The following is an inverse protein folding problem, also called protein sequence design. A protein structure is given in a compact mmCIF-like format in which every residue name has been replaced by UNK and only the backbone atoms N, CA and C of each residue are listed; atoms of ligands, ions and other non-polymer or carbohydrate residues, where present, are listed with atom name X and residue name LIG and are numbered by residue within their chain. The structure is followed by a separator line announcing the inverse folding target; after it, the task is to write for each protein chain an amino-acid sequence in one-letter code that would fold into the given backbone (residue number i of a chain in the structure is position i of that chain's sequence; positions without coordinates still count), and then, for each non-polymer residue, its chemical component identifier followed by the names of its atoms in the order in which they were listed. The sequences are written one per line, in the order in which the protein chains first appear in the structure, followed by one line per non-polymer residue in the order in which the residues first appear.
data_IF_749864790721
#
_entry.id   IF_749864790721
#
_cell.length_a   1.000
_cell.length_b   1.000
_cell.length_c   1.000
_cell.angle_alpha   90.00
_cell.angle_beta   90.00
_cell.angle_gamma   90.00
#
_symmetry.space_group_name_H-M   'P 1'
#
loop_
_entity.id
_entity.type
_entity.pdbx_description
1 polymer ?
#
# COMPACT_ATOMS: atom_id res chain seq x y z
N UNK A 1 36.00 -20.84 -39.92
CA UNK A 1 36.41 -21.64 -38.67
C UNK A 1 36.78 -20.01 -37.34
N UNK A 2 35.16 -20.08 -37.33
CA UNK A 2 35.15 -18.83 -35.71
C UNK A 2 35.00 -19.52 -34.55
N UNK A 3 36.01 -19.23 -33.80
CA UNK A 3 36.16 -19.81 -32.48
C UNK A 3 35.85 -18.48 -31.69
N UNK A 4 34.69 -19.07 -30.67
CA UNK A 4 34.15 -18.76 -29.90
C UNK A 4 35.04 -19.07 -28.79
N UNK A 5 35.47 -17.42 -28.26
CA UNK A 5 36.17 -17.42 -27.48
C UNK A 5 35.30 -17.43 -26.25
N UNK A 6 35.24 -18.85 -25.22
CA UNK A 6 34.22 -18.67 -24.13
C UNK A 6 34.79 -17.33 -22.84
N UNK A 7 33.66 -16.50 -22.85
CA UNK A 7 33.92 -15.47 -21.54
C UNK A 7 34.52 -15.80 -20.47
N UNK A 8 35.37 -15.61 -19.47
CA UNK A 8 35.51 -16.31 -18.08
C UNK A 8 34.54 -15.66 -17.73
N UNK A 9 33.88 -17.12 -16.72
CA UNK A 9 32.86 -16.81 -15.99
C UNK A 9 33.51 -16.19 -15.03
N UNK A 10 33.19 -15.20 -14.38
CA UNK A 10 33.48 -14.53 -13.31
C UNK A 10 32.64 -15.25 -11.84
N UNK A 11 33.72 -15.67 -11.22
CA UNK A 11 33.04 -16.16 -9.86
C UNK A 11 32.01 -15.04 -9.29
N UNK A 12 31.43 -13.77 -9.46
CA UNK A 12 31.36 -13.14 -8.94
C UNK A 12 29.65 -13.14 -9.36
N UNK A 13 29.70 -12.99 -10.66
CA UNK A 13 28.13 -13.10 -11.47
C UNK A 13 26.61 -13.90 -10.99
N UNK A 14 26.92 -15.18 -10.59
CA UNK A 14 25.29 -15.39 -10.02
C UNK A 14 25.28 -14.78 -8.45
N UNK A 15 26.39 -14.74 -7.52
CA UNK A 15 26.04 -13.27 -6.58
C UNK A 15 25.40 -12.33 -6.96
N UNK A 16 25.79 -11.15 -8.24
CA UNK A 16 25.01 -10.19 -8.72
C UNK A 16 24.30 -10.47 -9.40
N UNK A 17 23.38 -11.27 -10.12
CA UNK A 17 22.01 -12.26 -10.32
C UNK A 17 21.31 -12.66 -9.32
N UNK A 18 21.88 -13.14 -8.21
CA UNK A 18 21.13 -13.23 -7.03
C UNK A 18 20.73 -11.91 -6.26
N UNK A 19 21.83 -10.80 -6.32
CA UNK A 19 21.50 -9.97 -5.09
C UNK A 19 20.28 -9.10 -6.25
N UNK A 20 20.30 -8.92 -7.38
CA UNK A 20 19.69 -8.02 -8.68
C UNK A 20 17.90 -8.91 -8.51
N UNK A 21 17.81 -9.79 -8.28
CA UNK A 21 16.37 -10.71 -8.13
C UNK A 21 15.91 -10.54 -6.74
N UNK A 22 16.54 -10.48 -5.63
CA UNK A 22 16.31 -10.18 -4.54
C UNK A 22 15.83 -8.47 -4.70
N UNK A 23 16.59 -7.66 -5.04
CA UNK A 23 16.42 -6.06 -5.01
C UNK A 23 15.14 -6.32 -5.93
N UNK A 24 15.19 -6.75 -6.98
CA UNK A 24 14.05 -6.46 -7.97
C UNK A 24 12.56 -7.39 -7.25
N UNK A 25 12.21 -8.16 -6.51
CA UNK A 25 11.61 -8.65 -5.74
C UNK A 25 10.70 -7.73 -4.42
N UNK A 26 12.10 -7.42 -3.85
CA UNK A 26 11.60 -6.64 -3.08
C UNK A 26 10.77 -5.00 -3.50
N UNK A 27 11.33 -4.92 -4.29
CA UNK A 27 11.14 -3.56 -5.51
C UNK A 27 9.16 -3.66 -5.68
N UNK A 28 9.58 -5.21 -6.30
CA UNK A 28 7.88 -5.49 -7.01
C UNK A 28 6.85 -6.05 -5.57
N UNK A 29 6.92 -6.69 -5.15
CA UNK A 29 6.19 -6.77 -3.56
C UNK A 29 6.17 -5.33 -2.82
N UNK A 30 6.70 -4.54 -2.52
CA UNK A 30 6.58 -3.35 -2.02
C UNK A 30 5.75 -2.58 -2.84
N UNK A 31 5.84 -2.34 -4.39
CA UNK A 31 4.82 -1.73 -5.04
C UNK A 31 4.06 -2.24 -5.11
N UNK A 32 2.97 -3.29 -5.17
CA UNK A 32 2.26 -4.85 -5.21
C UNK A 32 1.62 -3.86 -3.67
N UNK A 33 2.09 -4.31 -2.47
CA UNK A 33 1.54 -3.76 -1.39
C UNK A 33 0.94 -2.40 -1.29
N UNK A 34 1.91 -1.51 -1.49
CA UNK A 34 1.82 0.12 -1.70
C UNK A 34 0.29 0.34 -2.39
N UNK A 35 0.26 -0.19 -3.71
CA UNK A 35 -1.28 -0.16 -4.40
C UNK A 35 -2.54 -1.11 -3.52
N UNK A 36 -2.27 -2.15 -3.46
CA UNK A 36 -3.19 -2.72 -2.51
C UNK A 36 -3.58 -2.00 -0.65
N UNK A 37 -2.46 -1.28 -0.47
CA UNK A 37 -2.91 -0.27 0.54
C UNK A 37 -4.22 0.77 0.49
N UNK A 38 -3.34 1.41 -0.98
CA UNK A 38 -3.95 2.38 -1.46
C UNK A 38 -5.39 2.32 -1.83
N UNK A 39 -5.78 1.10 -2.39
CA UNK A 39 -7.13 0.87 -2.77
C UNK A 39 -7.77 -0.17 -1.62
N UNK A 40 -7.86 -0.38 -1.02
CA UNK A 40 -8.11 -0.77 -0.02
C UNK A 40 -8.59 0.52 1.11
N UNK A 41 -7.47 1.50 1.86
CA UNK A 41 -7.63 3.20 1.93
C UNK A 41 -8.94 3.66 1.20
N UNK A 42 -9.03 3.62 -0.18
CA UNK A 42 -9.94 4.05 -0.91
C UNK A 42 -11.06 3.89 -0.83
N UNK A 43 -11.60 2.23 -0.44
CA UNK A 43 -12.40 1.38 0.00
C UNK A 43 -13.40 2.24 0.93
N UNK A 44 -12.40 2.08 1.95
CA UNK A 44 -13.11 2.90 3.88
C UNK A 44 -13.42 3.90 3.50
N UNK A 45 -12.53 5.05 2.98
CA UNK A 45 -12.52 6.40 2.71
C UNK A 45 -13.93 6.62 1.89
N UNK A 46 -14.30 5.60 0.58
CA UNK A 46 -15.60 5.84 -0.13
C UNK A 46 -16.74 6.05 0.85
N UNK A 47 -16.63 4.75 1.47
CA UNK A 47 -17.75 4.41 2.83
C UNK A 47 -18.10 5.68 3.98
N UNK A 48 -16.55 6.09 4.35
CA UNK A 48 -16.96 7.04 4.86
C UNK A 48 -17.26 8.44 4.35
N UNK A 49 -17.02 8.65 3.70
CA UNK A 49 -17.43 9.77 2.64
C UNK A 49 -18.72 9.43 2.33
N UNK A 50 -19.29 8.24 2.14
CA UNK A 50 -20.88 8.50 1.94
C UNK A 50 -21.52 8.52 3.81
N UNK A 51 -21.10 7.87 4.32
CA UNK A 51 -21.76 8.44 6.20
C UNK A 51 -21.78 10.31 6.27
N UNK A 52 -20.45 10.89 5.52
CA UNK A 52 -20.63 12.26 6.06
C UNK A 52 -21.77 12.91 5.00
N UNK A 53 -22.08 12.05 3.95
CA UNK A 53 -23.05 12.78 2.64
C UNK A 53 -24.41 12.75 3.40
N UNK A 54 -24.61 11.17 3.68
CA UNK A 54 -25.91 11.33 4.57
C UNK A 54 -26.15 11.59 5.38
N UNK A 55 -24.91 12.01 6.76
CA UNK A 55 -25.35 12.78 7.60
C UNK A 55 -25.31 14.43 7.43
N UNK A 56 -24.74 15.40 6.34
CA UNK A 56 -24.77 15.99 6.17
C UNK A 56 -26.12 16.55 5.64
N UNK A 57 -26.56 15.33 5.00
CA UNK A 57 -27.94 15.67 4.35
C UNK A 57 -29.26 15.66 5.33
N UNK A 58 -29.21 14.56 6.35
CA UNK A 58 -29.84 14.53 7.06
C UNK A 58 -30.23 15.87 8.25
N UNK A 59 -29.06 16.20 7.83
CA UNK A 59 -28.92 18.04 8.97
C UNK A 59 -29.41 18.72 8.25
N UNK A 60 -29.06 18.51 7.33
CA UNK A 60 -29.66 20.16 6.09
C UNK A 60 -31.79 19.71 6.09
N UNK A 61 -31.83 18.44 6.30
CA UNK A 61 -33.25 17.96 6.18
C UNK A 61 -34.07 18.10 7.21
N UNK A 62 -33.52 18.38 8.41
CA UNK A 62 -34.11 18.22 9.63
C UNK A 62 -35.24 19.68 9.69
N UNK A 63 -34.61 20.84 9.48
CA UNK A 63 -34.50 21.70 9.17
C UNK A 63 -35.94 22.42 8.10
N UNK A 64 -35.68 21.40 6.73
CA UNK A 64 -36.06 21.38 5.33
C UNK A 64 -37.72 21.42 5.32
N UNK A 65 -38.19 20.95 5.87
CA UNK A 65 -39.56 21.57 6.22
C UNK A 65 -40.28 22.64 7.09
N UNK A 66 -39.37 23.22 8.10
CA UNK A 66 -39.77 24.11 8.82
C UNK A 66 -40.25 25.28 8.35
N UNK A 67 -39.72 25.60 7.54
CA UNK A 67 -40.36 26.76 6.78
C UNK A 67 -41.62 26.79 6.06
N UNK A 68 -42.00 25.60 5.52
CA UNK A 68 -43.21 25.11 5.02
C UNK A 68 -44.25 25.23 5.44
N UNK A 69 -44.13 24.83 7.05
CA UNK A 69 -44.93 24.49 8.13
C UNK A 69 -45.46 25.48 8.61
N UNK A 70 -44.01 26.54 8.73
CA UNK A 70 -44.26 28.01 9.63
C UNK A 70 -45.26 28.90 8.69
N UNK A 71 -44.99 29.14 7.05
CA UNK A 71 -45.45 29.41 6.25
C UNK A 71 -47.22 29.84 6.18
N UNK A 72 -48.02 28.25 6.73
CA UNK A 72 -49.06 28.33 6.78
C UNK A 72 -49.15 28.65 8.20
N UNK A 73 -48.78 29.21 9.06
CA UNK A 73 -48.73 29.74 10.25
C UNK A 73 -50.31 30.87 10.43
N UNK A 74 -50.88 31.13 10.74
CA UNK A 74 -51.97 32.27 10.75
C UNK A 74 -51.68 33.64 11.54
N UNK A 75 -50.64 33.48 12.57
CA UNK A 75 -50.22 34.48 13.92
C UNK A 75 -49.37 35.11 12.69
N UNK A 76 -48.55 34.57 12.05
CA UNK A 76 -46.52 34.65 11.26
C UNK A 76 -47.72 35.00 10.09
N UNK A 77 -48.98 34.59 9.38
CA UNK A 77 -49.30 35.55 8.44
C UNK A 77 -49.69 36.63 8.58
N UNK A 78 -50.62 36.84 10.06
CA UNK A 78 -50.93 37.94 10.44
C UNK A 78 -49.86 39.34 10.89
N UNK A 79 -48.72 38.88 11.24
CA UNK A 79 -47.62 39.56 11.59
C UNK A 79 -46.75 40.34 9.94
N UNK A 80 -47.48 39.60 9.03
CA UNK A 80 -46.73 40.36 7.22
C UNK A 80 -47.55 41.63 7.29
N UNK A 81 -48.63 41.39 7.82
CA UNK A 81 -49.50 42.72 7.26
C UNK A 81 -48.76 43.88 7.64
N UNK A 82 -49.77 45.33 7.25
CA UNK A 82 -49.14 46.23 6.92
C UNK A 82 -48.73 46.79 8.44
N UNK A 83 -49.91 47.24 9.46
CA UNK A 83 -49.28 47.53 10.84
C UNK A 83 -49.71 46.40 11.68
N UNK A 84 -48.65 45.42 12.20
CA UNK A 84 -49.07 44.41 12.90
C UNK A 84 -49.08 44.57 14.55
N UNK A 85 -50.03 44.42 15.64
CA UNK A 85 -50.04 44.39 16.64
C UNK A 85 -48.90 44.29 17.28
N UNK A 86 -48.46 45.13 18.11
CA UNK A 86 -47.51 44.97 19.21
C UNK A 86 -47.21 43.95 19.73
N UNK A 87 -48.39 43.61 20.32
CA UNK A 87 -48.60 42.80 21.41
C UNK A 87 -48.51 40.91 20.44
N UNK A 88 -49.39 41.01 18.92
CA UNK A 88 -49.16 40.09 18.23
C UNK A 88 -47.44 39.46 17.66
N UNK A 89 -46.68 40.44 17.60
CA UNK A 89 -45.44 40.54 17.29
C UNK A 89 -44.73 39.85 18.23
N UNK A 90 -44.72 40.23 20.11
CA UNK A 90 -44.26 39.33 20.60
C UNK A 90 -44.86 38.01 21.06
N UNK A 91 -46.00 37.61 20.75
CA UNK A 91 -46.35 36.18 20.41
C UNK A 91 -45.58 35.30 20.00
N UNK A 92 -45.31 35.87 18.60
CA UNK A 92 -44.78 35.51 17.13
C UNK A 92 -43.32 35.36 17.99
N UNK A 93 -42.94 36.01 18.12
CA UNK A 93 -41.47 36.56 18.66
C UNK A 93 -41.05 34.99 19.42
N UNK A 94 -42.19 34.79 20.91
CA UNK A 94 -42.03 33.75 21.60
C UNK A 94 -41.70 32.31 21.36
N UNK A 95 -42.94 32.38 20.40
CA UNK A 95 -43.37 31.13 19.73
C UNK A 95 -42.26 30.70 18.61
N UNK A 96 -41.49 31.74 17.92
CA UNK A 96 -40.50 31.56 17.27
C UNK A 96 -39.44 31.28 18.01
N UNK A 97 -38.90 31.73 19.18
CA UNK A 97 -38.12 30.74 19.85
C UNK A 97 -38.12 29.63 20.48
N UNK A 98 -39.43 29.23 20.67
CA UNK A 98 -39.92 27.84 21.12
C UNK A 98 -39.11 26.69 20.26
N UNK A 99 -40.12 27.42 18.94
CA UNK A 99 -39.57 26.68 17.74
C UNK A 99 -38.37 26.62 17.61
N UNK A 100 -37.15 27.24 17.29
CA UNK A 100 -36.16 27.35 17.31
C UNK A 100 -35.46 26.40 18.32
N UNK A 101 -35.63 26.55 19.76
CA UNK A 101 -35.01 25.53 20.20
C UNK A 101 -35.42 23.98 20.30
N UNK A 102 -36.79 23.79 19.92
CA UNK A 102 -36.94 22.37 19.54
C UNK A 102 -36.42 21.81 18.42
N UNK A 103 -36.49 22.76 17.38
CA UNK A 103 -35.83 22.40 15.86
C UNK A 103 -34.40 21.89 15.96
N UNK A 104 -33.73 22.65 16.91
CA UNK A 104 -32.78 22.94 16.81
C UNK A 104 -31.89 24.26 15.33
N UNK A 105 -32.93 24.95 15.13
CA UNK A 105 -32.55 25.98 14.11
C UNK A 105 -31.51 27.32 14.95
N UNK A 106 -31.12 27.69 14.04
CA UNK A 106 -30.29 28.67 14.62
C UNK A 106 -31.11 29.99 14.64
N UNK A 107 -31.81 30.59 14.33
CA UNK A 107 -32.60 31.64 14.06
C UNK A 107 -34.05 31.44 13.18
N UNK A 108 -34.95 31.58 13.73
CA UNK A 108 -36.16 31.84 13.02
C UNK A 108 -37.10 32.57 12.73
N UNK A 109 -37.16 34.05 11.47
CA UNK A 109 -37.66 34.54 11.48
C UNK A 109 -38.58 35.53 10.08
N UNK A 110 -39.49 36.33 10.49
CA UNK A 110 -40.33 36.62 9.39
C UNK A 110 -39.80 38.24 8.95
N UNK A 111 -39.86 38.13 7.65
CA UNK A 111 -39.31 39.45 6.76
C UNK A 111 -40.54 39.97 6.26
N UNK A 112 -40.90 41.01 5.95
CA UNK A 112 -41.90 41.73 5.46
C UNK A 112 -41.95 41.76 3.88
N UNK A 113 -42.69 42.55 3.13
CA UNK A 113 -42.32 42.53 1.54
C UNK A 113 -41.62 43.74 1.29
N UNK A 114 -41.41 44.95 1.94
CA UNK A 114 -40.32 45.87 2.26
C UNK A 114 -38.95 45.21 2.83
N UNK A 115 -38.91 43.76 2.87
CA UNK A 115 -37.30 43.16 3.07
C UNK A 115 -37.19 43.49 4.76
N UNK A 116 -37.65 44.21 5.47
CA UNK A 116 -37.88 44.15 7.20
C UNK A 116 -37.95 43.31 7.67
N UNK A 117 -37.34 42.73 8.69
CA UNK A 117 -37.57 41.61 9.61
C UNK A 117 -38.33 42.24 10.98
N UNK A 118 -39.58 41.64 10.73
CA UNK A 118 -40.81 42.11 11.98
C UNK A 118 -40.85 41.28 13.27
N UNK A 119 -40.37 39.85 13.02
CA UNK A 119 -40.18 38.96 14.10
C UNK A 119 -39.06 37.80 14.00
N UNK A 120 -38.63 37.79 14.69
CA UNK A 120 -37.31 37.08 15.27
C UNK A 120 -37.48 36.17 16.28
N UNK A 121 -36.77 34.30 16.44
CA UNK A 121 -36.81 34.23 17.49
C UNK A 121 -35.57 34.23 18.45
N UNK A 122 -34.82 35.61 18.41
CA UNK A 122 -34.12 36.11 18.87
C UNK A 122 -33.97 37.49 19.05
N UNK A 123 -35.49 38.01 19.43
CA UNK A 123 -35.81 39.20 19.16
C UNK A 123 -35.80 39.82 20.30
N UNK A 124 -34.98 39.36 21.74
CA UNK A 124 -34.95 39.99 22.71
C UNK A 124 -33.18 40.29 23.44
N UNK A 125 -32.26 39.27 22.10
CA UNK A 125 -31.31 39.41 22.37
C UNK A 125 -29.98 40.15 21.97
N UNK A 126 -28.58 40.49 22.04
CA UNK A 126 -27.96 41.32 21.35
C UNK A 126 -28.14 40.69 20.40
N UNK A 127 -27.56 41.18 18.89
CA UNK A 127 -27.87 40.83 17.73
C UNK A 127 -29.21 39.90 16.87
N UNK A 128 -29.74 40.62 17.47
CA UNK A 128 -31.27 40.55 17.14
C UNK A 128 -31.80 40.73 15.93
N UNK A 129 -32.43 40.10 15.05
CA UNK A 129 -32.45 39.77 13.37
C UNK A 129 -34.01 40.88 12.97
N UNK A 130 -34.22 41.49 14.15
CA UNK A 130 -35.26 42.09 14.39
C UNK A 130 -35.38 43.71 13.77
N UNK A 131 -35.71 44.20 13.01
CA UNK A 131 -35.32 45.48 12.24
C UNK A 131 -34.74 45.78 11.12
N UNK A 132 -33.42 44.80 11.25
CA UNK A 132 -32.65 44.02 9.77
C UNK A 132 -33.67 44.17 8.76
N UNK A 133 -32.75 44.72 7.34
CA UNK A 133 -33.15 44.92 6.32
C UNK A 133 -32.34 43.53 5.34
N UNK A 134 -33.16 43.02 5.00
CA UNK A 134 -32.81 42.03 3.86
C UNK A 134 -33.47 41.93 2.54
N UNK A 135 -33.88 42.55 2.13
CA UNK A 135 -34.36 42.87 0.56
C UNK A 135 -33.15 42.27 -0.35
N UNK A 136 -32.31 42.68 -0.31
CA UNK A 136 -30.64 42.04 -1.10
C UNK A 136 -30.27 41.23 -1.36
N UNK A 137 -30.89 40.20 -0.25
CA UNK A 137 -30.81 38.63 -0.08
C UNK A 137 -31.16 37.65 -0.75
N UNK A 138 -30.23 37.00 -2.00
CA UNK A 138 -31.42 35.86 -2.91
C UNK A 138 -32.24 35.41 -2.09
N UNK A 139 -31.70 34.43 -0.91
CA UNK A 139 -32.97 33.96 -0.63
C UNK A 139 -34.65 34.32 -0.35
N UNK A 140 -34.16 35.77 0.14
CA UNK A 140 -35.81 36.44 0.15
C UNK A 140 -35.97 36.70 -1.19
N UNK A 141 -35.43 37.24 -2.08
CA UNK A 141 -36.07 37.35 -3.70
C UNK A 141 -36.85 36.45 -4.35
N UNK A 142 -35.58 34.81 -4.00
CA UNK A 142 -36.36 33.73 -4.48
C UNK A 142 -37.88 33.40 -3.72
N UNK A 143 -37.67 33.33 -2.47
CA UNK A 143 -38.90 32.71 -1.73
C UNK A 143 -40.22 33.81 -2.04
N UNK A 144 -40.22 35.51 -2.48
CA UNK A 144 -41.17 36.05 -3.05
C UNK A 144 -41.11 35.98 -4.40
N UNK A 145 -40.56 35.54 -5.44
CA UNK A 145 -40.84 35.15 -6.75
C UNK A 145 -41.26 33.87 -6.83
N UNK A 146 -40.53 32.88 -6.56
CA UNK A 146 -40.65 31.51 -7.05
C UNK A 146 -41.18 30.71 -5.73
N UNK A 147 -41.93 31.06 -4.52
CA UNK A 147 -42.60 30.43 -3.36
C UNK A 147 -41.71 30.28 -2.32
N UNK A 148 -40.30 29.63 -2.59
CA UNK A 148 -39.44 29.23 -1.86
C UNK A 148 -38.34 29.69 -2.11
N UNK A 149 -37.07 29.78 -1.23
CA UNK A 149 -35.21 30.49 -1.63
C UNK A 149 -34.72 29.37 -0.59
N UNK A 150 -33.52 29.77 -1.20
CA UNK A 150 -32.73 28.92 -0.52
C UNK A 150 -30.91 29.77 -0.64
N UNK A 151 -30.14 29.97 0.77
CA UNK A 151 -28.66 30.46 -0.06
C UNK A 151 -28.18 30.29 1.54
N UNK A 152 -26.41 29.86 1.17
CA UNK A 152 -25.55 30.06 2.20
C UNK A 152 -24.83 31.13 2.03
N UNK A 153 -24.78 31.72 3.52
CA UNK A 153 -24.40 32.67 3.32
C UNK A 153 -23.96 33.22 5.02
N UNK A 154 -22.69 34.23 4.91
CA UNK A 154 -22.68 34.72 6.35
C UNK A 154 -23.73 35.52 6.99
N UNK A 155 -23.92 35.35 7.78
CA UNK A 155 -25.08 36.16 8.58
C UNK A 155 -24.33 37.78 8.85
N UNK A 156 -25.20 38.83 8.63
CA UNK A 156 -25.05 40.26 8.22
C UNK A 156 -25.19 40.69 9.92
N UNK A 157 -25.92 40.45 10.76
CA UNK A 157 -25.76 40.62 12.06
C UNK A 157 -25.57 39.36 12.62
N UNK A 158 -25.08 38.04 12.54
CA UNK A 158 -24.72 36.91 13.82
C UNK A 158 -23.08 37.12 13.39
N UNK A 159 -22.46 37.40 12.03
CA UNK A 159 -21.21 36.91 12.23
C UNK A 159 -21.25 35.49 11.71
N UNK A 160 -21.81 34.95 11.52
CA UNK A 160 -22.23 33.37 11.82
C UNK A 160 -22.09 33.05 10.24
N UNK A 161 -21.49 31.71 9.90
CA UNK A 161 -22.19 31.58 8.42
C UNK A 161 -23.28 30.13 8.61
N UNK A 162 -24.23 30.05 7.56
CA UNK A 162 -25.44 29.09 7.75
C UNK A 162 -25.90 29.17 6.63
N UNK A 163 -26.97 27.79 6.20
CA UNK A 163 -28.18 27.95 5.40
C UNK A 163 -29.40 28.57 5.83
N UNK A 164 -29.22 29.40 4.62
CA UNK A 164 -31.14 30.31 4.81
C UNK A 164 -32.28 29.10 4.21
N UNK A 165 -32.90 29.14 4.55
CA UNK A 165 -33.97 28.32 3.94
C UNK A 165 -35.42 29.04 3.82
N UNK A 166 -36.28 29.21 2.89
CA UNK A 166 -37.24 30.49 3.19
C UNK A 166 -38.22 30.02 2.38
N UNK A 167 -39.56 30.85 2.67
CA UNK A 167 -40.87 30.20 2.16
C UNK A 167 -41.86 31.68 2.50
N UNK A 168 -42.30 31.44 0.99
CA UNK A 168 -43.31 33.05 0.72
C UNK A 168 -44.59 32.49 2.25
N UNK A 169 -44.94 33.78 2.49
CA UNK A 169 -46.36 33.56 3.44
C UNK A 169 -47.17 34.77 2.85
N UNK A 170 -48.63 34.31 3.06
CA UNK A 170 -49.20 34.95 2.48
C UNK A 170 -50.33 35.74 3.62
N UNK A 171 -50.21 37.09 3.65
CA UNK A 171 -50.79 38.00 4.68
C UNK A 171 -51.71 37.93 4.45
N UNK A 172 -52.43 38.77 5.54
CA UNK A 172 -54.30 39.65 4.93
C UNK A 172 -53.70 40.91 4.42
N UNK A 173 -54.85 41.21 3.37
CA UNK A 173 -55.02 41.94 2.19
C UNK A 173 -54.44 41.43 1.15
N UNK A 174 -53.95 40.78 1.03
CA UNK A 174 -52.99 40.34 -0.91
C UNK A 174 -51.53 40.74 -0.20
N UNK A 175 -50.94 41.21 1.15
CA UNK A 175 -49.64 41.48 1.35
C UNK A 175 -48.96 39.99 1.22
N UNK A 176 -47.81 40.29 1.41
CA UNK A 176 -46.50 39.19 1.32
C UNK A 176 -45.42 39.50 1.81
N UNK A 177 -45.06 38.20 2.84
CA UNK A 177 -43.85 38.31 3.19
C UNK A 177 -42.89 36.85 3.20
N UNK A 178 -42.00 36.81 3.95
CA UNK A 178 -41.23 35.39 4.03
C UNK A 178 -40.61 34.91 5.28
N UNK A 179 -40.77 33.99 5.48
CA UNK A 179 -40.50 32.97 7.10
C UNK A 179 -39.30 32.68 6.23
N UNK A 180 -38.23 32.34 7.55
CA UNK A 180 -36.48 32.29 7.37
C UNK A 180 -35.96 31.48 8.27
N UNK A 181 -35.65 30.24 8.15
CA UNK A 181 -34.84 29.39 8.51
C UNK A 181 -33.48 28.95 8.57
N UNK A 182 -32.70 30.02 9.30
CA UNK A 182 -31.18 29.96 9.56
C UNK A 182 -30.58 27.98 10.33
N UNK A 183 -29.86 27.57 9.12
CA UNK A 183 -29.17 26.49 9.91
C UNK A 183 -27.97 26.51 10.31
N UNK A 184 -27.73 26.56 11.11
CA UNK A 184 -25.61 26.60 11.14
C UNK A 184 -25.38 25.00 11.47
N UNK A 185 -24.01 24.80 10.95
CA UNK A 185 -23.34 23.85 10.99
C UNK A 185 -22.47 23.11 12.13
N UNK A 186 -22.33 24.15 12.82
CA UNK A 186 -20.94 24.10 14.11
C UNK A 186 -21.07 22.49 14.90
N UNK A 187 -22.28 21.94 14.56
CA UNK A 187 -22.06 20.44 15.15
C UNK A 187 -21.48 19.61 14.67
N UNK A 188 -21.58 19.46 13.11
CA UNK A 188 -21.10 18.62 12.18
C UNK A 188 -19.61 19.09 12.19
N UNK A 189 -19.57 20.66 11.99
CA UNK A 189 -17.22 21.07 12.05
C UNK A 189 -17.13 20.39 13.21
N UNK A 190 -17.74 20.27 14.53
CA UNK A 190 -16.86 19.85 15.71
C UNK A 190 -16.62 18.32 15.63
N UNK A 191 -17.94 17.71 15.03
CA UNK A 191 -17.53 16.35 14.97
C UNK A 191 -16.73 16.16 14.03
N UNK A 192 -16.52 16.60 12.86
CA UNK A 192 -15.53 16.16 11.75
C UNK A 192 -14.49 16.92 12.23
N UNK A 193 -13.92 17.70 12.92
CA UNK A 193 -12.66 18.18 13.53
C UNK A 193 -12.42 17.34 14.78
N UNK A 194 -12.70 16.79 15.84
CA UNK A 194 -12.57 15.73 16.27
C UNK A 194 -12.17 14.54 15.45
N UNK A 195 -13.10 14.08 14.44
CA UNK A 195 -12.60 13.61 13.85
C UNK A 195 -10.99 13.74 13.12
N UNK A 196 -10.46 14.53 12.26
CA UNK A 196 -9.79 14.98 11.80
C UNK A 196 -8.22 15.05 12.97
N UNK A 197 -8.67 15.78 13.95
CA UNK A 197 -7.38 15.55 15.22
C UNK A 197 -7.04 14.30 15.17
N UNK A 198 -8.23 13.09 15.37
CA UNK A 198 -7.47 11.81 15.45
C UNK A 198 -7.12 11.40 14.45
N UNK A 199 -6.17 11.98 13.71
CA UNK A 199 -5.56 11.50 12.57
C UNK A 199 -6.44 10.84 11.34
N UNK A 200 -7.91 11.22 11.49
CA UNK A 200 -8.72 10.97 10.13
C UNK A 200 -9.05 11.39 9.05
N UNK A 201 -10.10 11.86 8.55
CA UNK A 201 -10.02 12.36 7.44
C UNK A 201 -10.30 14.18 7.90
N UNK A 202 -9.95 15.24 6.77
CA UNK A 202 -9.98 16.88 6.75
C UNK A 202 -11.28 16.47 5.93
N UNK A 203 -12.73 17.49 6.57
CA UNK A 203 -14.05 16.94 5.41
C UNK A 203 -14.41 18.31 5.17
N UNK A 204 -15.04 18.76 4.00
CA UNK A 204 -15.27 20.19 3.78
C UNK A 204 -16.43 19.75 2.78
N UNK A 205 -17.27 21.13 2.58
CA UNK A 205 -18.20 21.16 1.74
C UNK A 205 -18.27 21.84 0.61
N UNK A 206 -18.57 22.23 -0.39
CA UNK A 206 -17.82 23.46 -1.53
C UNK A 206 -19.41 23.75 -2.17
N UNK A 207 -19.63 24.79 -2.79
CA UNK A 207 -20.54 25.47 -3.74
C UNK A 207 -20.08 24.74 -5.14
N UNK A 208 -20.74 25.06 -5.70
CA UNK A 208 -20.57 25.15 -7.50
C UNK A 208 -19.46 25.60 -7.95
N UNK A 209 -18.83 27.20 -7.29
CA UNK A 209 -17.25 27.57 -7.60
C UNK A 209 -16.55 27.05 -7.21
N UNK A 210 -16.64 26.29 -5.98
CA UNK A 210 -15.46 25.68 -5.30
C UNK A 210 -15.22 26.28 -3.64
N UNK A 211 -15.82 27.32 -3.50
CA UNK A 211 -15.91 27.88 -2.06
C UNK A 211 -16.27 27.12 -1.04
N UNK A 212 -15.36 26.85 -0.12
CA UNK A 212 -15.98 26.17 0.92
C UNK A 212 -16.65 26.87 1.89
N UNK A 213 -17.61 26.04 1.91
CA UNK A 213 -18.91 26.35 2.85
C UNK A 213 -18.64 26.20 4.44
N UNK A 214 -18.33 25.10 4.65
CA UNK A 214 -18.55 23.75 5.83
C UNK A 214 -17.14 22.95 5.96
N UNK A 215 -16.46 23.71 6.68
CA UNK A 215 -14.88 22.77 7.17
C UNK A 215 -14.85 22.23 8.22
N UNK A 216 -14.00 20.95 8.86
CA UNK A 216 -13.27 20.52 10.02
C UNK A 216 -12.57 21.58 10.23
N UNK A 217 -11.89 21.82 8.91
CA UNK A 217 -10.59 22.90 9.54
C UNK A 217 -11.07 24.58 9.33
N UNK A 218 -11.15 24.97 10.49
CA UNK A 218 -12.35 26.29 10.24
C UNK A 218 -11.32 27.63 9.62
N UNK A 219 -10.59 27.39 9.24
CA UNK A 219 -9.19 28.18 8.75
C UNK A 219 -9.22 28.04 7.27
N UNK A 220 -9.92 26.74 6.29
CA UNK A 220 -10.28 26.43 5.36
C UNK A 220 -11.77 27.32 5.15
N UNK A 221 -12.79 27.97 5.79
CA UNK A 221 -13.75 28.28 5.55
C UNK A 221 -13.42 29.71 4.84
N UNK A 222 -15.16 29.78 3.62
CA UNK A 222 -14.53 30.58 2.18
C UNK A 222 -13.64 30.70 1.52
N UNK A 223 -12.56 29.48 2.24
CA UNK A 223 -11.20 29.25 1.10
C UNK A 223 -11.90 28.62 -0.27
N UNK A 224 -10.67 28.54 -1.42
CA UNK A 224 -11.39 27.97 -2.74
C UNK A 224 -10.66 27.10 -3.17
N UNK A 225 -10.92 25.68 -4.00
CA UNK A 225 -10.38 24.78 -4.73
C UNK A 225 -9.76 25.32 -5.71
N UNK A 226 -10.08 26.27 -6.73
CA UNK A 226 -10.08 26.72 -7.30
C UNK A 226 -10.05 28.52 -7.41
N UNK A 227 -9.12 29.70 -8.35
CA UNK A 227 -9.16 30.89 -8.32
C UNK A 227 -10.85 31.06 -8.72
N UNK A 228 -11.30 32.03 -7.99
CA UNK A 228 -12.60 32.81 -8.50
C UNK A 228 -12.56 33.87 -9.24
N UNK A 229 -13.27 33.64 -10.37
CA UNK A 229 -12.46 35.26 -11.16
C UNK A 229 -13.36 36.29 -10.72
N UNK A 230 -13.04 37.27 -11.29
CA UNK A 230 -12.91 39.00 -10.71
C UNK A 230 -14.74 39.57 -10.80
N UNK A 231 -15.01 39.31 -11.57
CA UNK A 231 -16.51 38.97 -12.00
C UNK A 231 -17.49 38.22 -11.06
N UNK A 232 -17.34 37.21 -10.45
CA UNK A 232 -17.69 36.49 -9.52
C UNK A 232 -17.31 36.92 -8.03
N UNK A 233 -15.86 37.39 -7.74
CA UNK A 233 -15.85 38.06 -6.79
C UNK A 233 -16.56 39.35 -6.38
N UNK A 234 -17.16 40.06 -7.70
CA UNK A 234 -17.27 41.43 -7.28
C UNK A 234 -19.16 40.93 -6.87
N UNK A 235 -19.81 40.15 -7.60
CA UNK A 235 -21.08 39.81 -7.37
C UNK A 235 -21.33 38.83 -5.77
N UNK A 236 -20.17 38.51 -5.56
CA UNK A 236 -20.56 37.63 -3.93
C UNK A 236 -20.07 38.79 -3.02
N UNK A 237 -19.18 40.05 -3.13
CA UNK A 237 -19.29 41.28 -2.34
C UNK A 237 -20.82 41.75 -2.63
N UNK A 238 -20.97 42.19 -3.80
CA UNK A 238 -22.51 42.87 -3.90
C UNK A 238 -23.53 42.29 -3.10
N UNK A 239 -23.79 41.01 -3.57
CA UNK A 239 -24.45 39.79 -2.25
C UNK A 239 -24.56 39.83 -0.61
N UNK A 240 -23.24 40.52 -0.51
CA UNK A 240 -23.06 40.28 1.26
C UNK A 240 -22.67 38.78 1.01
N UNK A 241 -21.98 38.05 0.22
CA UNK A 241 -22.65 36.32 0.55
C UNK A 241 -21.79 36.04 1.84
N UNK A 242 -20.26 35.87 1.35
CA UNK A 242 -19.28 35.65 2.47
C UNK A 242 -18.17 36.81 3.43
N UNK A 243 -19.27 38.29 2.97
CA UNK A 243 -18.47 39.68 3.60
C UNK A 243 -17.36 39.81 3.27
N UNK A 244 -16.49 40.09 3.87
CA UNK A 244 -15.10 40.31 3.36
C UNK A 244 -14.50 39.18 3.14
N UNK A 245 -14.65 37.78 3.11
CA UNK A 245 -13.72 36.61 3.14
C UNK A 245 -12.86 37.18 1.89
N UNK A 246 -11.39 36.69 2.22
CA UNK A 246 -10.88 37.05 1.01
C UNK A 246 -10.90 36.10 -0.27
N UNK A 247 -10.98 34.94 -0.08
CA UNK A 247 -11.96 33.69 -0.90
C UNK A 247 -10.52 33.46 -1.86
N UNK A 248 -9.63 32.89 -0.56
CA UNK A 248 -8.04 32.52 -0.93
C UNK A 248 -8.41 31.11 -1.32
N UNK A 249 -7.36 30.41 -2.02
CA UNK A 249 -6.98 29.45 -2.60
C UNK A 249 -6.42 28.46 -1.36
N UNK A 250 -6.90 27.04 -1.31
CA UNK A 250 -6.37 26.52 -0.45
C UNK A 250 -5.29 25.85 -0.64
N UNK A 251 -4.27 25.70 0.63
CA UNK A 251 -3.17 25.04 0.27
C UNK A 251 -3.17 23.69 -0.18
N UNK A 252 -3.99 23.79 -1.30
CA UNK A 252 -3.76 21.92 -1.68
C UNK A 252 -2.98 22.08 -3.25
N UNK A 253 -1.63 20.93 -2.98
CA UNK A 253 -0.60 20.94 -4.73
C UNK A 253 -1.38 19.52 -4.98
N UNK A 254 -1.31 19.19 -6.41
CA UNK A 254 -1.52 18.10 -6.98
C UNK A 254 -0.20 17.30 -6.68
N UNK A 255 0.03 15.83 -6.29
CA UNK A 255 1.37 15.11 -6.23
C UNK A 255 1.19 14.57 -8.00
N UNK A 256 2.42 13.95 -7.77
CA UNK A 256 3.37 13.98 -8.74
C UNK A 256 2.32 12.96 -9.79
N UNK A 257 1.52 12.12 -9.52
CA UNK A 257 0.75 11.11 -9.48
C UNK A 257 -0.52 11.61 -10.13
N UNK A 258 -0.78 12.49 -9.72
CA UNK A 258 -2.22 13.50 -9.88
C UNK A 258 -3.25 12.38 -9.57
N UNK A 259 -3.17 11.73 -8.80
CA UNK A 259 -3.92 10.95 -7.65
C UNK A 259 -4.58 11.35 -6.47
N UNK A 260 -3.35 12.01 -5.99
CA UNK A 260 -3.11 12.32 -4.41
C UNK A 260 -2.90 13.65 -4.16
N UNK A 261 -3.51 14.52 -3.40
CA UNK A 261 -3.04 15.90 -2.83
C UNK A 261 -2.09 16.00 -1.77
N UNK A 262 -1.34 16.95 -2.22
CA UNK A 262 -0.62 17.76 -0.27
C UNK A 262 -0.99 18.69 -0.09
N UNK A 263 -1.51 18.15 0.90
CA UNK A 263 -1.73 19.51 2.25
C UNK A 263 -1.08 20.63 2.74
N UNK A 264 -0.93 21.70 2.67
CA UNK A 264 -0.21 22.30 3.76
C UNK A 264 -0.33 22.69 4.35
N UNK A 265 0.14 22.95 5.91
CA UNK A 265 -0.51 23.10 7.08
C UNK A 265 0.93 24.17 7.64
N UNK A 266 0.51 25.40 6.94
CA UNK A 266 1.41 26.93 7.49
C UNK A 266 2.63 26.25 7.60
N UNK A 267 3.89 26.39 8.02
CA UNK A 267 5.06 25.91 8.38
C UNK A 267 5.42 24.33 8.38
N UNK A 268 4.23 23.78 8.45
CA UNK A 268 4.80 22.67 8.40
C UNK A 268 4.74 21.74 7.72
N UNK A 269 5.86 20.27 7.27
CA UNK A 269 5.81 19.74 5.62
C UNK A 269 4.43 19.38 5.04
N UNK A 270 4.16 19.83 4.00
CA UNK A 270 2.72 19.43 3.21
C UNK A 270 2.62 17.85 3.05
N UNK A 271 1.73 17.37 3.27
CA UNK A 271 1.20 15.94 3.99
C UNK A 271 0.57 15.38 2.75
N UNK A 272 0.61 14.00 2.49
CA UNK A 272 0.07 13.85 1.16
C UNK A 272 -1.33 12.84 1.98
N UNK A 273 -2.18 13.34 1.26
CA UNK A 273 -3.72 12.87 1.16
C UNK A 273 -4.65 12.13 -0.16
N UNK A 274 -4.96 11.44 -0.01
CA UNK A 274 -6.30 10.78 -1.38
C UNK A 274 -7.35 12.02 -0.90
N UNK A 275 -7.35 12.51 -2.20
CA UNK A 275 -8.95 13.07 -1.93
C UNK A 275 -10.23 12.53 -2.88
N UNK A 276 -11.33 12.12 -2.09
CA UNK A 276 -12.48 11.94 -2.35
C UNK A 276 -13.51 13.23 -2.63
N UNK A 277 -14.39 12.93 -3.32
CA UNK A 277 -15.59 13.75 -2.86
C UNK A 277 -16.97 13.19 -4.02
N UNK A 278 -17.92 14.01 -3.47
CA UNK A 278 -19.36 13.13 -3.80
C UNK A 278 -20.62 14.11 -3.56
N UNK A 279 -21.21 14.25 -4.94
CA UNK A 279 -22.80 15.42 -4.82
C UNK A 279 -22.82 15.34 -3.94
N UNK A 280 -23.81 15.72 -2.84
CA UNK A 280 -25.09 15.64 -2.06
C UNK A 280 -26.37 16.00 -2.49
N UNK A 281 -27.26 14.97 -2.78
CA UNK A 281 -28.26 15.09 -2.97
C UNK A 281 -29.28 15.83 -2.82
N UNK A 282 -30.31 16.67 -3.69
CA UNK A 282 -30.88 17.58 -3.56
C UNK A 282 -30.18 18.76 -3.36
N UNK A 283 -28.71 19.24 -3.82
CA UNK A 283 -28.26 20.11 -3.60
C UNK A 283 -27.14 20.40 -4.92
N UNK A 284 -26.09 21.61 -5.31
CA UNK A 284 -25.98 21.67 -6.22
C UNK A 284 -24.15 21.74 -5.95
N UNK A 285 -24.26 20.70 -4.09
CA UNK A 285 -22.97 21.11 -3.35
C UNK A 285 -21.91 20.19 -3.33
N UNK A 286 -20.72 19.75 -3.28
CA UNK A 286 -19.99 18.39 -3.02
C UNK A 286 -19.49 18.48 -1.96
N UNK A 287 -19.45 17.31 -1.17
CA UNK A 287 -18.48 17.29 0.14
C UNK A 287 -17.34 16.33 -0.47
N UNK A 288 -16.05 17.11 0.20
CA UNK A 288 -14.93 16.53 -0.14
C UNK A 288 -14.10 16.26 0.95
N UNK A 289 -13.31 14.63 1.31
CA UNK A 289 -12.76 14.29 2.34
C UNK A 289 -11.10 14.27 1.37
N UNK A 290 -10.25 14.80 2.39
CA UNK A 290 -9.22 14.16 2.16
C UNK A 290 -8.47 12.98 3.40
N UNK A 291 -8.20 12.03 3.00
CA UNK A 291 -7.74 11.14 3.50
C UNK A 291 -6.48 11.13 4.11
N UNK A 292 -5.73 11.24 5.09
CA UNK A 292 -4.21 10.93 5.27
C UNK A 292 -3.57 9.33 4.85
N UNK A 293 -2.35 9.62 3.77
CA UNK A 293 -2.01 8.50 3.94
C UNK A 293 -0.70 8.51 4.88
N UNK A 294 -1.24 7.49 6.12
CA UNK A 294 -0.89 7.17 7.28
C UNK A 294 0.70 6.52 6.72
N UNK A 295 1.58 6.66 8.18
CA UNK A 295 2.02 5.30 8.27
C UNK A 295 2.20 4.23 7.84
N UNK A 296 0.77 3.97 8.21
CA UNK A 296 0.20 2.30 7.63
C UNK A 296 0.42 2.40 6.42
N UNK A 297 0.50 2.86 5.47
CA UNK A 297 0.49 1.98 3.74
C UNK A 297 2.08 2.45 3.70
N UNK A 298 2.95 3.46 4.06
CA UNK A 298 4.72 3.14 4.30
C UNK A 298 5.36 1.65 5.26
N UNK A 299 4.28 1.62 6.06
CA UNK A 299 4.71 0.01 6.63
C UNK A 299 3.91 -0.98 5.99
N UNK A 300 2.78 -1.12 5.39
CA UNK A 300 2.98 -2.49 4.47
C UNK A 300 3.78 -2.51 3.10
N UNK A 301 4.25 -1.14 2.93
CA UNK A 301 4.76 -1.15 1.92
C UNK A 301 6.08 -2.06 2.30
N UNK A 302 7.42 -1.45 3.70
CA UNK A 302 8.33 -1.82 4.19
C UNK A 302 8.49 -3.26 4.22
N UNK A 303 7.20 -3.62 5.01
CA UNK A 303 6.85 -4.99 5.22
C UNK A 303 6.70 -6.07 4.44
N UNK A 304 6.11 -5.51 3.74
CA UNK A 304 6.24 -6.49 2.13
C UNK A 304 7.74 -6.71 1.44
N UNK A 305 8.27 -5.54 1.48
CA UNK A 305 9.97 -5.70 0.99
C UNK A 305 10.45 -6.15 1.63
N UNK A 306 10.66 -6.24 2.53
CA UNK A 306 11.46 -7.35 3.99
C UNK A 306 11.16 -8.67 3.60
N UNK A 307 9.90 -9.27 3.75
CA UNK A 307 9.86 -10.37 3.62
C UNK A 307 9.86 -11.04 2.35
N UNK A 308 9.29 -10.44 1.00
CA UNK A 308 10.37 -10.90 -0.12
C UNK A 308 11.81 -11.14 -0.43
N UNK A 309 12.00 -10.12 -0.10
CA UNK A 309 13.55 -10.22 -0.04
C UNK A 309 14.24 -11.05 0.35
N UNK A 310 14.06 -11.62 1.71
CA UNK A 310 14.04 -12.38 2.86
C UNK A 310 14.19 -13.42 1.99
N UNK A 311 12.72 -13.85 1.81
CA UNK A 311 12.47 -15.29 1.02
C UNK A 311 13.35 -15.53 -0.09
N UNK A 312 13.48 -14.30 -1.51
CA UNK A 312 14.50 -14.95 -2.17
C UNK A 312 16.03 -15.08 -1.88
N UNK A 313 16.17 -13.91 -1.16
CA UNK A 313 17.22 -14.38 -0.70
C UNK A 313 17.79 -15.83 -0.02
N UNK A 314 17.03 -16.37 0.93
CA UNK A 314 16.94 -17.43 1.52
C UNK A 314 17.03 -18.22 0.27
N UNK A 315 15.94 -18.81 -0.64
CA UNK A 315 16.18 -19.65 -1.73
C UNK A 315 17.13 -19.14 -2.72
N UNK A 316 18.01 -18.27 -2.88
CA UNK A 316 19.36 -17.85 -3.91
C UNK A 316 20.06 -18.78 -2.39
N UNK A 317 20.29 -18.62 -1.44
CA UNK A 317 21.63 -19.52 -0.60
C UNK A 317 21.33 -20.53 -0.90
N UNK A 318 19.99 -21.47 -0.68
CA UNK A 318 19.55 -22.73 -0.58
C UNK A 318 19.80 -23.08 -1.88
N UNK A 319 19.66 -22.53 -3.45
CA UNK A 319 20.17 -22.91 -4.30
C UNK A 319 21.71 -22.75 -4.75
N UNK A 320 22.32 -21.98 -3.84
CA UNK A 320 23.84 -21.94 -3.71
C UNK A 320 24.02 -23.43 -3.25
N UNK A 321 23.78 -23.45 -2.23
CA UNK A 321 24.43 -24.82 -1.51
C UNK A 321 23.82 -26.04 -2.22
N UNK A 322 22.78 -26.29 -2.66
CA UNK A 322 22.57 -27.17 -3.25
C UNK A 322 23.45 -27.33 -4.36
N UNK A 323 23.51 -26.31 -5.33
CA UNK A 323 25.15 -26.33 -6.54
C UNK A 323 26.20 -27.21 -6.22
N UNK A 324 26.86 -25.82 -4.69
CA UNK A 324 28.02 -26.24 -4.31
C UNK A 324 27.74 -27.91 -3.91
N UNK A 325 27.12 -28.23 -2.87
CA UNK A 325 27.22 -29.72 -2.43
C UNK A 325 26.77 -30.63 -4.42
N UNK A 326 26.03 -30.28 -4.97
CA UNK A 326 26.08 -31.10 -6.27
C UNK A 326 27.72 -30.73 -7.06
N UNK A 327 28.45 -29.79 -6.66
CA UNK A 327 29.69 -29.84 -7.59
C UNK A 327 30.70 -30.45 -6.56
N UNK A 328 30.32 -30.55 -5.72
CA UNK A 328 31.64 -31.27 -4.68
C UNK A 328 31.13 -33.07 -4.71
N UNK A 329 30.04 -33.29 -4.89
CA UNK A 329 30.47 -34.38 -5.22
C UNK A 329 30.51 -34.89 -6.35
N UNK A 330 30.37 -34.19 -7.50
CA UNK A 330 30.59 -34.67 -8.98
C UNK A 330 32.25 -34.39 -9.10
N UNK A 331 33.04 -33.88 -8.12
CA UNK A 331 34.18 -33.51 -8.18
C UNK A 331 34.67 -34.86 -7.24
N UNK A 332 34.33 -35.15 -6.43
CA UNK A 332 34.98 -36.10 -5.30
C UNK A 332 34.29 -37.58 -6.17
N UNK A 333 33.25 -37.80 -7.32
CA UNK A 333 33.35 -39.06 -7.69
C UNK A 333 34.17 -39.16 -9.13
N UNK A 334 34.72 -37.86 -9.70
CA UNK A 334 35.36 -37.68 -11.00
C UNK A 334 37.13 -38.03 -9.88
N UNK A 335 37.66 -37.93 -8.60
CA UNK A 335 38.50 -38.40 -8.35
C UNK A 335 38.39 -40.05 -7.90
N UNK A 336 37.45 -39.84 -7.28
CA UNK A 336 37.37 -41.45 -7.14
C UNK A 336 37.60 -42.37 -8.39
N UNK A 337 37.29 -41.84 -9.55
CA UNK A 337 37.40 -42.47 -10.87
C UNK A 337 38.84 -42.48 -11.29
N UNK A 338 39.44 -41.32 -10.88
CA UNK A 338 40.67 -41.58 -11.53
C UNK A 338 41.45 -42.21 -10.71
N UNK A 339 41.41 -41.94 -9.26
CA UNK A 339 42.32 -42.69 -8.82
C UNK A 339 42.11 -44.84 -8.67
N UNK A 340 40.57 -44.57 -9.06
CA UNK A 340 40.05 -46.45 -9.20
C UNK A 340 41.53 -46.65 -10.33
N UNK A 341 41.13 -45.81 -12.01
CA UNK A 341 42.01 -46.18 -13.00
C UNK A 341 43.31 -46.42 -12.87
N UNK A 342 44.08 -45.64 -11.76
CA UNK A 342 44.93 -45.71 -11.46
C UNK A 342 45.45 -47.24 -11.08
N UNK A 343 44.83 -47.45 -9.60
CA UNK A 343 44.94 -48.53 -8.86
C UNK A 343 44.98 -49.60 -10.20
N UNK A 344 44.09 -49.86 -11.12
CA UNK A 344 44.27 -51.07 -12.01
C UNK A 344 44.96 -50.49 -12.81
N UNK A 345 45.31 -49.80 -13.33
CA UNK A 345 47.00 -49.80 -14.04
C UNK A 345 48.06 -50.23 -13.07
N UNK A 346 48.28 -49.81 -11.91
CA UNK A 346 49.25 -50.25 -11.10
C UNK A 346 48.85 -51.93 -10.61
N UNK A 347 47.98 -52.08 -10.40
CA UNK A 347 47.27 -53.81 -10.51
C UNK A 347 47.73 -54.65 -11.63
N UNK A 348 47.56 -54.17 -12.91
CA UNK A 348 48.09 -54.59 -14.04
C UNK A 348 49.68 -54.31 -14.02
N UNK A 349 49.80 -53.61 -14.07
CA UNK A 349 51.59 -53.58 -14.39
C UNK A 349 52.26 -54.83 -13.49
N UNK A 350 51.43 -54.88 -11.84
CA UNK A 350 52.45 -55.67 -10.74
C UNK A 350 52.03 -57.47 -11.19
N UNK A 351 50.70 -57.32 -11.97
CA UNK A 351 50.24 -58.79 -12.04
C UNK A 351 51.12 -59.05 -13.44
N UNK A 352 51.09 -58.23 -14.89
CA UNK A 352 52.26 -58.57 -15.42
C UNK A 352 53.72 -59.09 -14.95
N UNK A 353 54.27 -58.25 -14.06
CA UNK A 353 55.43 -58.63 -13.68
C UNK A 353 55.68 -59.99 -12.59
N UNK A 354 54.72 -59.83 -12.19
CA UNK A 354 54.72 -61.29 -11.07
C UNK A 354 54.41 -62.44 -12.02
N UNK A 355 53.70 -62.54 -13.08
CA UNK A 355 53.54 -63.55 -13.72
C UNK A 355 54.95 -63.46 -14.72
N UNK A 356 55.61 -62.51 -14.93
CA UNK A 356 56.92 -62.82 -15.94
C UNK A 356 58.32 -63.18 -15.08
N UNK A 357 57.89 -62.85 -13.34
CA UNK A 357 59.01 -63.46 -12.40
C UNK A 357 58.26 -64.79 -12.31
N UNK A 358 57.19 -65.59 -11.94
CA UNK A 358 56.83 -66.27 -11.54
C UNK A 358 57.25 -67.48 -13.62
N UNK A 359 57.24 -66.88 -14.54
CA UNK A 359 57.64 -67.81 -15.86
C UNK A 359 59.44 -68.08 -15.63
N UNK A 360 59.70 -66.63 -15.43
CA UNK A 360 61.22 -66.98 -15.12
C UNK A 360 61.61 -68.09 -13.76
N UNK A 361 61.38 -67.79 -12.88
CA UNK A 361 61.36 -68.87 -11.45
C UNK A 361 60.99 -70.23 -11.76
N UNK A 362 59.91 -70.65 -12.46
CA UNK A 362 59.70 -71.81 -13.45
C UNK A 362 60.56 -72.23 -13.92
N UNK A 363 60.94 -71.39 -15.02
CA UNK A 363 62.29 -71.57 -16.37
C UNK A 363 63.53 -72.14 -15.18
N UNK A 364 63.85 -71.53 -14.51
CA UNK A 364 64.78 -71.46 -14.01
C UNK A 364 64.95 -72.92 -12.78
N UNK A 365 63.81 -73.18 -12.21
CA UNK A 365 63.22 -74.19 -11.77
C UNK A 365 63.19 -75.86 -12.36
N UNK A 366 63.11 -75.42 -13.49
CA UNK A 366 63.11 -76.76 -15.05
C UNK A 366 64.34 -76.90 -14.92
N UNK A 367 65.27 -75.87 -15.11
CA UNK A 367 66.86 -75.86 -15.81
C UNK A 367 67.32 -76.96 -14.50
N UNK A 368 67.19 -76.48 -13.05
CA UNK A 368 68.27 -77.01 -12.28
C UNK A 368 67.56 -78.09 -12.05
N UNK A 369 66.59 -78.78 -12.28
CA UNK A 369 65.95 -80.06 -12.49
C UNK A 369 66.71 -81.33 -13.46
N UNK A 370 66.64 -80.46 -14.55
CA UNK A 370 67.57 -81.04 -15.44
C UNK A 370 68.92 -81.23 -15.15
N UNK A 371 69.42 -79.97 -14.79
CA UNK A 371 71.21 -80.66 -14.45
C UNK A 371 71.09 -81.47 -13.35
N UNK A 372 69.98 -81.40 -12.15
CA UNK A 372 70.05 -82.51 -11.44
C UNK A 372 69.99 -84.02 -11.55
N UNK A 373 69.19 -84.28 -12.81
CA UNK A 373 68.68 -85.07 -13.11
C UNK A 373 69.69 -85.92 -13.74
N UNK A 374 70.79 -85.00 -14.67
CA UNK A 374 71.93 -85.17 -15.23
C UNK A 374 72.85 -85.41 -14.48
N UNK A 375 72.97 -85.43 -13.17
CA UNK A 375 73.94 -85.12 -12.71
C UNK A 375 73.64 -86.55 -11.69
N UNK A 376 72.33 -86.90 -11.61
CA UNK A 376 72.20 -88.58 -11.13
C UNK A 376 72.28 -89.01 -12.15
N UNK A 377 71.68 -89.45 -13.23
CA UNK A 377 72.36 -89.59 -14.12
C UNK A 377 73.71 -90.13 -14.26
N UNK A 378 74.78 -89.31 -14.77
CA UNK A 378 76.18 -89.13 -14.59
C UNK A 378 77.07 -89.79 -13.19
N UNK A 379 76.33 -89.42 -12.11
CA UNK A 379 76.84 -90.27 -11.12
C UNK A 379 76.47 -91.80 -10.96
N UNK A 380 75.15 -92.40 -11.67
CA UNK A 380 74.98 -93.89 -11.92
C UNK A 380 75.65 -94.63 -13.00
N UNK A 381 76.49 -93.41 -14.22
CA UNK A 381 76.79 -93.94 -15.18
C UNK A 381 78.32 -94.02 -14.03
N UNK A 382 78.60 -92.91 -13.77
CA UNK A 382 79.88 -92.99 -12.47
C UNK A 382 80.28 -94.67 -12.34
N UNK A 383 79.10 -94.82 -11.29
CA UNK A 383 78.90 -95.62 -10.08
C UNK A 383 78.81 -96.99 -10.78
N UNK A 384 78.19 -96.71 -12.30
CA UNK A 384 78.39 -98.42 -13.16
C UNK A 384 79.75 -98.81 -13.70
N UNK A 385 80.16 -97.77 -13.80
CA UNK A 385 81.79 -97.44 -14.90
C UNK A 385 82.80 -98.28 -13.25
N UNK A 386 82.41 -97.18 -12.31
CA UNK A 386 83.40 -97.67 -11.29
C UNK A 386 83.29 -99.33 -10.66
N UNK A 387 82.03 -100.23 -10.73
CA UNK A 387 81.61 -101.41 -10.81
C UNK A 387 81.99 -102.39 -11.93
N UNK A 388 82.19 -102.03 -13.05
CA UNK A 388 82.75 -102.60 -14.07
C UNK A 388 84.40 -102.50 -13.93
N UNK A 389 84.90 -101.12 -13.80
CA UNK A 389 86.35 -101.65 -13.13
C UNK A 389 86.89 -101.90 -11.76
N UNK A 390 86.10 -102.21 -10.99
CA UNK A 390 86.03 -103.07 -9.71
C UNK A 390 86.36 -104.76 -10.10
N UNK A 391 85.16 -104.73 -11.05
CA UNK A 391 84.85 -106.25 -11.83
C UNK A 391 86.14 -106.55 -12.47
N UNK A 392 86.61 -105.94 -13.31
CA UNK A 392 87.73 -105.99 -13.92
C UNK A 392 88.90 -106.00 -13.69
N UNK A 393 89.45 -105.02 -12.70
CA UNK A 393 90.54 -105.64 -11.04
C UNK A 393 90.22 -106.80 -10.90
N UNK A 394 88.86 -107.26 -10.18
CA UNK A 394 88.98 -108.55 -9.67
C UNK A 394 89.14 -109.75 -10.30
N UNK A 395 88.90 -109.40 -11.60
CA UNK A 395 89.13 -110.87 -13.15
C UNK A 395 90.69 -110.44 -12.83
N UNK A 396 91.69 -109.50 -13.25
CA UNK A 396 92.38 -109.63 -13.42
C UNK A 396 93.46 -109.95 -12.41
N UNK A 397 93.01 -109.84 -10.80
CA UNK A 397 93.95 -110.55 -9.92
C UNK A 397 93.53 -112.14 -9.49
N UNK A 398 92.27 -112.59 -9.84
CA UNK A 398 91.79 -114.01 -10.21
C UNK A 398 92.84 -114.50 -11.07
N UNK A 399 92.85 -113.95 -12.51
CA UNK A 399 93.71 -114.83 -13.89
C UNK A 399 95.27 -114.52 -13.44
N UNK A 400 95.52 -113.46 -12.71
CA UNK A 400 97.35 -113.67 -12.25
C UNK A 400 97.48 -114.36 -10.95
N UNK A 401 96.43 -114.83 -10.03
CA UNK A 401 96.69 -115.91 -9.06
C UNK A 401 96.36 -117.74 -9.91
N UNK A 402 95.91 -117.26 -10.74
CA UNK A 402 95.45 -118.88 -11.40
C UNK A 402 97.08 -119.26 -12.38
N UNK A 403 97.53 -118.04 -12.61
CA UNK A 403 98.90 -118.03 -13.79
C UNK A 403 100.22 -118.42 -12.50
N UNK A 404 100.26 -118.96 -11.28
CA UNK A 404 101.09 -119.14 -10.71
C UNK A 404 101.47 -120.66 -10.84
N UNK A 405 102.55 -121.13 -11.22
CA UNK A 405 102.68 -122.21 -11.34
C UNK A 405 103.32 -122.97 -10.28
N UNK A 406 103.02 -124.07 -9.88
CA UNK A 406 104.07 -124.87 -8.99
C UNK A 406 104.82 -125.75 -9.14
N UNK A 407 106.14 -125.14 -8.43
CA UNK A 407 107.31 -125.17 -8.04
C UNK A 407 107.54 -125.25 -6.20
#
# INVERSE_FOLDING_TARGET
MTGWRALPRSPALPWLLGLAAVVAAALLAGRHAERAALADLRRSASATLALHVAAFRTEMQKQGSLPLALASDPEIAAVVGASPDPGLIARVDDRLAEIARASGAAVVYVIRQDGRAVAASNAGEPGSFVGAMYAFRPYFQQALAEGAGRQFALGTVSGRPGLYLSRRVAGPGGQTGVVVVKVEFDGIEAAWRKGAEAGGETVMVTDPRGIVLVASEPAWRFGTLRPVPDDERRLIRERLEFGEAPLKPLPLYPAADGTLVRVGHGAEPARLAMPLDAAIPGTTWRLHTLTRIGVAVARERIQAQVIAGLAVGLACLGLAEIVGRRRRVRASLAEAATRRTELEERVRVRTQALTEANRKLKAEIAERQRAEAERQRLGRELAHAGRLAALGQFAASMAHEINQPLA
#
